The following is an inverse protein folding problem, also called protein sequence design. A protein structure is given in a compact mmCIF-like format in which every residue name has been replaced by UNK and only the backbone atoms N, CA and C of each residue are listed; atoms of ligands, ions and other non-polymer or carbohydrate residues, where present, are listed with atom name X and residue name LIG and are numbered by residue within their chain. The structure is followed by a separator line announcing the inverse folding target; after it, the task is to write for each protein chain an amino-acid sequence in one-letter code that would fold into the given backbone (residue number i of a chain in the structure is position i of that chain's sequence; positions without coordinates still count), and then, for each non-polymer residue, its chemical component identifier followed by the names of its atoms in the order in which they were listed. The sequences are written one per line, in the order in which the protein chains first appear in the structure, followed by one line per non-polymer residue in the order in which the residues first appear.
data_IF_583777301431
#
_entry.id   IF_583777301431
#
_cell.length_a   1.000
_cell.length_b   1.000
_cell.length_c   1.000
_cell.angle_alpha   90.00
_cell.angle_beta   90.00
_cell.angle_gamma   90.00
#
_symmetry.space_group_name_H-M   'P 1'
#
loop_
_entity.id
_entity.type
_entity.pdbx_description
1 polymer ?
#
# COMPACT_ATOMS: atom_id res chain seq x y z
N UNK A 1 19.23 -2.37 1.34
CA UNK A 1 18.43 -1.35 1.93
C UNK A 1 16.65 -1.39 2.52
N UNK A 2 16.10 -2.09 2.81
CA UNK A 2 14.74 -2.27 2.40
C UNK A 2 14.01 -0.24 2.74
N UNK A 3 13.84 -0.03 1.73
CA UNK A 3 12.55 0.84 1.81
C UNK A 3 11.82 1.13 2.20
N UNK A 4 11.21 2.25 3.00
CA UNK A 4 9.98 2.21 3.17
C UNK A 4 8.62 2.37 2.39
N UNK A 5 8.85 2.49 1.44
CA UNK A 5 8.33 2.37 0.41
C UNK A 5 7.42 0.97 0.29
N UNK A 6 8.40 0.30 0.14
CA UNK A 6 8.40 -1.19 -0.39
C UNK A 6 7.99 -1.78 0.98
N UNK A 7 8.13 -1.18 2.14
CA UNK A 7 7.09 -1.56 3.47
C UNK A 7 6.21 -1.84 3.25
N UNK A 8 5.69 -0.13 3.02
CA UNK A 8 4.25 0.29 2.67
C UNK A 8 3.62 -0.41 2.00
N UNK A 9 3.88 -0.87 0.79
CA UNK A 9 3.35 -1.53 -0.52
C UNK A 9 3.31 -2.96 0.23
N UNK A 10 4.06 -3.58 0.45
CA UNK A 10 3.66 -5.24 1.37
C UNK A 10 3.02 -5.12 2.67
N UNK A 11 2.82 -4.19 3.07
CA UNK A 11 1.62 -3.78 4.29
C UNK A 11 0.76 -3.76 3.74
N UNK A 12 0.17 -3.11 2.73
CA UNK A 12 -1.18 -2.87 2.31
C UNK A 12 -1.64 -4.41 2.03
N UNK A 13 -1.00 -5.19 0.99
CA UNK A 13 -0.91 -6.78 0.73
C UNK A 13 -1.25 -8.09 1.80
N UNK A 14 -0.43 -7.61 3.05
CA UNK A 14 -0.65 -8.21 3.99
C UNK A 14 -1.81 -8.03 4.81
N UNK A 15 -1.89 -7.05 4.47
CA UNK A 15 -3.99 -6.09 4.97
C UNK A 15 -3.82 -5.80 6.25
N UNK A 16 -2.47 -4.83 6.53
CA UNK A 16 -2.32 -3.81 7.42
C UNK A 16 -3.10 -2.25 6.87
N UNK A 17 -3.60 -2.11 8.10
CA UNK A 17 -3.61 -0.36 7.89
C UNK A 17 -2.52 0.65 8.18
N UNK A 18 -2.96 2.01 7.86
CA UNK A 18 -2.38 2.91 7.90
C UNK A 18 -2.12 3.73 9.21
N UNK A 19 -2.88 2.79 10.58
CA UNK A 19 -2.08 3.42 11.76
C UNK A 19 -1.29 2.42 12.46
N UNK A 20 -0.97 1.28 11.12
CA UNK A 20 0.11 -0.11 12.30
C UNK A 20 1.51 0.70 11.44
N UNK A 21 1.72 1.74 10.34
CA UNK A 21 2.68 2.36 9.93
C UNK A 21 4.17 2.23 10.92
N UNK A 22 5.13 1.54 11.23
CA UNK A 22 6.21 1.40 11.87
C UNK A 22 6.73 2.82 12.58
N UNK A 23 6.69 3.92 11.42
CA UNK A 23 6.78 4.90 10.78
C UNK A 23 6.21 6.01 11.65
N UNK A 24 6.53 6.64 13.11
CA UNK A 24 6.03 6.95 13.70
C UNK A 24 6.59 8.88 13.53
N UNK A 25 5.68 9.81 13.52
CA UNK A 25 6.06 11.27 13.23
C UNK A 25 6.20 11.63 11.57
N UNK A 26 5.68 12.94 10.94
CA UNK A 26 6.47 13.07 9.90
C UNK A 26 7.55 13.06 9.45
N UNK A 27 7.84 12.29 8.94
CA UNK A 27 9.70 11.90 8.46
C UNK A 27 9.19 11.34 6.88
N UNK A 28 10.40 11.53 6.12
CA UNK A 28 10.09 10.78 4.95
C UNK A 28 9.97 9.49 4.96
N UNK A 29 10.41 8.25 6.08
CA UNK A 29 10.17 7.11 5.64
C UNK A 29 8.68 7.42 5.84
N UNK A 30 8.22 8.04 6.77
CA UNK A 30 6.89 7.61 6.93
C UNK A 30 6.08 8.37 5.93
N UNK A 31 6.21 8.91 4.93
CA UNK A 31 6.00 9.73 3.65
C UNK A 31 5.76 8.55 2.56
N UNK A 32 6.91 7.90 2.40
CA UNK A 32 7.64 6.99 1.86
C UNK A 32 6.51 5.56 2.20
N UNK A 33 6.47 5.52 3.30
CA UNK A 33 5.25 3.90 3.55
C UNK A 33 4.25 4.42 3.43
N UNK A 34 3.54 5.35 3.45
CA UNK A 34 2.03 5.90 2.97
C UNK A 34 1.74 5.92 1.51
N UNK A 35 2.91 6.54 0.56
CA UNK A 35 2.80 6.74 -0.20
C UNK A 35 2.92 5.07 -0.92
N UNK A 36 3.78 3.88 -1.06
CA UNK A 36 3.56 2.79 -0.92
C UNK A 36 2.33 1.79 -0.86
N UNK A 37 1.73 2.36 0.74
CA UNK A 37 0.73 1.50 0.89
C UNK A 37 -0.78 2.15 -0.11
N UNK A 38 -0.46 3.41 -0.65
CA UNK A 38 -1.48 4.09 -1.42
C UNK A 38 -1.52 3.47 -2.46
N UNK A 39 -0.39 3.39 -2.87
CA UNK A 39 0.28 2.69 -4.30
C UNK A 39 -0.75 1.05 -4.43
N UNK A 40 -0.32 0.40 -3.88
CA UNK A 40 -0.53 -1.20 -3.22
C UNK A 40 -2.78 -0.95 -3.48
N UNK A 41 -2.78 -0.41 -2.60
CA UNK A 41 -4.14 0.05 -2.81
C UNK A 41 -4.88 0.41 -3.69
N UNK A 42 -4.33 1.21 -4.65
CA UNK A 42 -4.45 1.44 -5.96
C UNK A 42 -4.95 0.25 -6.94
N UNK A 43 -3.52 -0.77 -6.61
CA UNK A 43 -3.06 -1.77 -7.51
C UNK A 43 -4.26 -2.43 -7.43
N UNK A 44 -4.36 -3.21 -6.37
CA UNK A 44 -5.38 -4.17 -5.51
C UNK A 44 -7.09 -3.63 -6.08
N UNK A 45 -7.04 -2.39 -6.32
CA UNK A 45 -8.69 -2.10 -6.85
C UNK A 45 -8.60 -2.08 -8.08
N UNK A 46 -7.75 -1.53 -8.79
CA UNK A 46 -7.83 -1.75 -9.99
C UNK A 46 -7.81 -3.09 -10.08
N UNK A 47 -6.79 -4.11 -9.82
CA UNK A 47 -7.07 -5.07 -10.19
C UNK A 47 -8.05 -6.28 -9.86
N UNK A 48 -9.09 -5.75 -8.52
CA UNK A 48 -9.97 -6.22 -8.51
C UNK A 48 -11.55 -5.69 -9.22
N UNK A 49 -11.31 -4.55 -10.16
CA UNK A 49 -12.40 -4.17 -10.78
C UNK A 49 -12.06 -4.50 -11.93
N UNK A 50 -10.80 -5.05 -12.56
CA UNK A 50 -10.16 -5.76 -14.00
C UNK A 50 -10.94 -7.11 -13.95
N UNK A 51 -11.45 -7.60 -12.76
CA UNK A 51 -11.75 -9.37 -12.52
C UNK A 51 -13.30 -9.13 -12.46
N UNK A 52 -14.23 -7.69 -12.56
CA UNK A 52 -15.27 -7.86 -12.62
C UNK A 52 -16.59 -7.35 -13.95
N UNK A 53 -15.01 -7.10 -14.72
CA UNK A 53 -15.40 -6.99 -16.50
C UNK A 53 -15.69 -7.92 -17.16
N UNK A 54 -15.35 -9.35 -16.94
CA UNK A 54 -15.39 -10.79 -17.88
C UNK A 54 -16.75 -11.15 -17.19
N UNK A 55 -17.99 -11.03 -17.47
CA UNK A 55 -19.24 -11.87 -17.70
C UNK A 55 -20.00 -11.59 -18.52
N UNK A 56 -20.49 -13.10 -19.50
CA UNK A 56 -21.07 -13.00 -20.79
C UNK A 56 -22.52 -12.96 -20.66
#
# INVERSE_FOLDING_TARGET
MNNAYDEGFQAFRQGLVLADNPYQGENEKKRQWDAGWEDAKIETDLKKRSICADKP
#
